data_IF_288686895941
#
_entry.id   IF_288686895941
#
_cell.length_a   1.000
_cell.length_b   1.000
_cell.length_c   1.000
_cell.angle_alpha   90.00
_cell.angle_beta   90.00
_cell.angle_gamma   90.00
#
_symmetry.space_group_name_H-M   'P 1'
#
loop_
_entity.id
_entity.type
_entity.pdbx_description
1 polymer ?
#
# COMPACT_ATOMS: atom_id res chain seq x y z
N UNK A 1 35.52 -11.94 -8.12
CA UNK A 1 35.12 -11.22 -6.74
C UNK A 1 33.72 -10.15 -6.23
N UNK A 2 33.80 -10.60 -5.15
CA UNK A 2 32.48 -9.47 -4.66
C UNK A 2 32.36 -7.99 -4.98
N UNK A 3 31.71 -7.32 -4.91
CA UNK A 3 31.84 -5.78 -5.23
C UNK A 3 31.82 -5.24 -3.63
N UNK A 4 32.72 -4.23 -3.76
CA UNK A 4 33.78 -3.20 -2.46
C UNK A 4 31.89 -2.84 -2.21
N UNK A 5 32.18 -2.84 -0.51
CA UNK A 5 31.04 -2.46 0.50
C UNK A 5 30.77 -0.71 0.01
N UNK A 6 29.39 -0.42 0.18
CA UNK A 6 29.10 0.68 -0.28
C UNK A 6 29.28 1.74 1.00
N UNK A 7 30.58 2.60 1.30
CA UNK A 7 30.12 3.17 2.33
C UNK A 7 29.38 3.91 3.15
N UNK A 8 29.56 4.31 4.34
CA UNK A 8 27.78 4.67 4.64
C UNK A 8 27.95 6.10 4.01
N UNK A 9 26.91 6.63 4.22
CA UNK A 9 26.98 8.53 3.76
C UNK A 9 27.20 8.31 2.46
N UNK A 10 26.99 7.41 1.47
CA UNK A 10 27.05 7.39 -0.16
C UNK A 10 26.06 7.49 -0.75
N UNK A 11 24.74 6.79 -0.43
CA UNK A 11 23.79 7.16 -1.06
C UNK A 11 22.78 8.16 -0.30
N UNK A 12 22.48 7.46 0.80
CA UNK A 12 21.57 8.04 1.56
C UNK A 12 22.12 9.55 2.27
N UNK A 13 21.65 10.79 2.19
CA UNK A 13 22.01 11.96 2.86
C UNK A 13 21.28 12.05 3.89
N UNK A 14 20.38 11.64 4.93
CA UNK A 14 19.64 11.74 5.52
C UNK A 14 18.57 12.80 5.71
N UNK A 15 18.06 13.14 4.30
CA UNK A 15 17.28 14.23 3.56
C UNK A 15 15.64 13.74 4.20
N UNK A 16 15.39 12.80 5.12
CA UNK A 16 13.79 12.40 5.68
C UNK A 16 12.61 12.49 4.15
N UNK A 17 12.93 12.57 3.14
CA UNK A 17 12.12 12.85 2.41
C UNK A 17 11.39 11.08 2.53
N UNK A 18 12.17 10.69 2.18
CA UNK A 18 11.26 9.28 2.60
C UNK A 18 10.23 8.96 3.70
N UNK A 19 10.62 9.21 4.55
CA UNK A 19 9.80 9.47 6.32
C UNK A 19 8.47 10.29 5.37
N UNK A 20 8.35 11.57 5.22
CA UNK A 20 7.76 12.18 4.61
C UNK A 20 6.24 11.63 3.91
N UNK A 21 7.13 11.12 3.02
CA UNK A 21 6.42 10.63 1.57
C UNK A 21 5.76 9.09 2.04
N UNK A 22 6.52 8.25 2.99
CA UNK A 22 5.66 7.00 3.35
C UNK A 22 4.47 7.24 3.58
N UNK A 23 3.51 6.28 2.95
CA UNK A 23 2.12 6.16 3.17
C UNK A 23 1.26 5.32 4.09
N UNK A 24 2.73 4.78 4.86
CA UNK A 24 2.36 3.92 6.21
C UNK A 24 2.86 4.74 7.31
N UNK A 25 3.54 5.92 7.16
CA UNK A 25 4.05 6.24 8.69
C UNK A 25 5.36 5.62 9.11
N UNK A 26 5.95 3.91 8.34
CA UNK A 26 6.54 3.43 8.66
C UNK A 26 8.24 3.42 9.04
N UNK A 27 8.59 4.84 8.17
CA UNK A 27 9.72 4.80 8.32
C UNK A 27 10.47 6.27 9.49
N UNK A 28 11.37 5.37 10.92
CA UNK A 28 11.28 6.77 11.44
C UNK A 28 11.76 8.33 11.57
N UNK A 29 11.19 9.16 12.30
CA UNK A 29 11.78 10.81 11.92
C UNK A 29 12.87 10.38 12.34
N UNK A 30 13.45 11.93 11.92
CA UNK A 30 14.41 12.18 12.66
C UNK A 30 15.03 12.08 14.00
N UNK A 31 16.11 11.48 14.56
CA UNK A 31 16.38 11.63 15.88
C UNK A 31 15.42 10.43 16.47
N UNK A 32 14.59 9.70 15.42
CA UNK A 32 13.89 8.29 15.67
C UNK A 32 14.58 7.34 16.06
N UNK A 33 13.95 5.72 16.78
CA UNK A 33 14.73 4.69 16.61
C UNK A 33 15.46 4.44 15.51
N UNK A 34 17.02 3.77 15.36
CA UNK A 34 17.91 3.69 13.99
C UNK A 34 18.08 1.82 14.62
N UNK A 35 18.36 0.86 13.79
CA UNK A 35 19.27 -0.06 13.79
C UNK A 35 20.92 0.27 13.32
N UNK A 36 22.11 -0.32 13.90
CA UNK A 36 23.24 -0.52 13.92
C UNK A 36 23.72 -1.59 13.74
N UNK A 37 24.40 -1.79 12.75
CA UNK A 37 25.74 -3.02 12.58
C UNK A 37 26.94 -2.76 12.12
N UNK A 38 27.73 -4.05 12.22
CA UNK A 38 29.31 -3.51 11.69
C UNK A 38 29.28 -4.89 10.57
N UNK A 39 29.60 -4.18 9.39
CA UNK A 39 30.25 -5.35 9.06
C UNK A 39 31.82 -5.00 8.25
N UNK A 40 32.83 -5.71 7.89
CA UNK A 40 34.15 -5.50 7.82
C UNK A 40 34.76 -3.86 8.60
N UNK A 41 34.44 -4.11 9.53
CA UNK A 41 35.09 -2.60 10.36
C UNK A 41 33.96 -1.52 9.71
N UNK A 42 33.50 -1.41 8.90
CA UNK A 42 32.17 -0.29 9.23
C UNK A 42 30.73 0.06 9.37
N UNK A 43 30.86 0.74 10.18
CA UNK A 43 28.96 0.69 11.04
C UNK A 43 28.34 1.16 9.88
N UNK A 44 27.24 0.34 9.68
CA UNK A 44 26.02 0.68 9.26
C UNK A 44 24.73 1.31 9.98
N UNK A 45 23.91 2.12 9.31
CA UNK A 45 22.93 2.70 10.39
C UNK A 45 21.53 3.12 9.58
N UNK A 46 20.66 2.62 9.92
CA UNK A 46 19.04 3.18 9.07
C UNK A 46 18.51 3.03 10.17
N UNK A 47 17.00 3.79 10.14
CA UNK A 47 16.22 4.05 10.69
C UNK A 47 15.42 2.54 10.88
N UNK A 48 14.60 2.10 11.99
CA UNK A 48 14.24 0.99 12.39
C UNK A 48 12.85 1.37 11.95
N UNK A 49 12.40 0.49 11.20
CA UNK A 49 11.51 0.43 9.95
C UNK A 49 10.22 -0.46 10.85
N UNK A 50 8.87 0.35 11.25
CA UNK A 50 7.97 -0.10 11.49
C UNK A 50 7.76 -1.32 10.31
N UNK A 51 8.01 -2.43 10.17
CA UNK A 51 7.54 -3.31 9.48
C UNK A 51 6.45 -3.75 9.38
N UNK A 52 5.41 -3.47 10.33
CA UNK A 52 3.86 -4.11 9.89
C UNK A 52 3.03 -2.98 9.39
N UNK A 53 3.60 -1.86 9.52
CA UNK A 53 3.20 -0.58 9.17
C UNK A 53 3.53 -0.76 7.39
N UNK A 54 4.60 -1.18 7.17
CA UNK A 54 5.17 -1.07 5.99
C UNK A 54 4.45 -2.17 5.14
N UNK A 55 4.51 -3.36 5.61
CA UNK A 55 3.87 -4.86 5.25
C UNK A 55 2.49 -4.63 5.10
N UNK A 56 1.86 -3.96 5.67
CA UNK A 56 0.07 -3.44 5.42
C UNK A 56 -0.09 -3.02 4.43
N UNK A 57 1.01 -1.49 4.51
CA UNK A 57 0.55 -0.95 3.16
C UNK A 57 1.45 -1.22 1.94
N UNK A 58 2.06 -1.85 1.80
CA UNK A 58 2.74 -2.54 0.87
C UNK A 58 2.00 -3.92 -0.08
N UNK A 59 1.40 -4.34 0.87
CA UNK A 59 0.18 -5.54 0.54
C UNK A 59 -1.04 -5.02 0.17
N UNK A 60 -1.67 -3.82 0.62
CA UNK A 60 -2.69 -3.02 -0.23
C UNK A 60 -3.54 -2.75 1.06
N UNK A 61 -3.43 -3.18 2.27
CA UNK A 61 -4.27 -2.76 3.56
C UNK A 61 -3.97 -1.69 3.77
N UNK A 62 -4.21 -0.58 3.04
CA UNK A 62 -4.39 0.74 3.62
C UNK A 62 -4.98 1.84 2.03
N UNK A 63 -6.32 2.48 2.49
CA UNK A 63 -6.56 3.70 1.64
C UNK A 63 -5.51 4.40 1.03
N UNK A 64 -4.51 4.87 1.49
CA UNK A 64 -3.86 5.70 0.76
C UNK A 64 -3.01 5.40 -0.51
N UNK A 65 -2.98 3.61 0.09
CA UNK A 65 -2.13 3.04 -1.34
C UNK A 65 -2.63 2.20 -2.29
N UNK A 66 -3.99 2.04 -1.76
CA UNK A 66 -4.54 0.52 -2.32
C UNK A 66 -5.69 0.86 -3.02
N UNK A 67 -6.09 1.05 -4.50
CA UNK A 67 -7.11 1.54 -4.97
C UNK A 67 -7.90 0.20 -5.04
N UNK A 68 -7.28 -0.74 -5.07
CA UNK A 68 -8.12 -2.28 -4.87
C UNK A 68 -8.54 -2.69 -3.05
N UNK A 69 -8.01 -2.02 -2.67
CA UNK A 69 -8.52 -1.98 -0.73
C UNK A 69 -10.22 -0.83 -1.07
N UNK A 70 -9.96 0.06 -1.40
CA UNK A 70 -11.51 1.07 -2.00
C UNK A 70 -12.15 0.31 -2.90
N UNK A 71 -12.04 -0.53 -3.53
CA UNK A 71 -13.06 -0.74 -4.17
C UNK A 71 -13.45 -1.82 -4.20
N UNK A 72 -12.64 -2.86 -3.32
CA UNK A 72 -13.85 -4.09 -3.43
C UNK A 72 -14.16 -4.79 -1.50
N UNK A 73 -13.42 -3.44 -0.91
CA UNK A 73 -13.84 -3.59 0.47
C UNK A 73 -13.94 -1.74 0.75
N UNK A 74 -15.01 -1.13 0.29
CA UNK A 74 -15.47 0.30 0.41
C UNK A 74 -15.61 0.03 2.13
N UNK A 75 -15.04 1.42 2.50
CA UNK A 75 -15.29 1.54 4.03
C UNK A 75 -14.23 1.13 4.89
N UNK A 76 -13.70 -0.44 4.20
CA UNK A 76 -12.60 -1.07 5.51
C UNK A 76 -11.34 -0.36 5.73
N UNK A 77 -11.52 0.41 6.94
CA UNK A 77 -10.41 1.35 7.54
C UNK A 77 -9.71 0.65 8.72
N UNK A 78 -8.39 0.70 8.27
CA UNK A 78 -7.43 0.59 9.67
C UNK A 78 -6.78 1.86 9.82
N UNK A 79 -6.35 2.10 10.84
CA UNK A 79 -5.62 3.00 10.99
C UNK A 79 -3.85 3.01 10.92
N UNK A 80 -3.56 2.62 9.50
CA UNK A 80 -2.07 2.17 9.44
C UNK A 80 -0.99 3.12 9.93
N UNK A 81 -1.02 4.30 9.92
CA UNK A 81 -0.31 5.16 10.21
C UNK A 81 0.48 4.96 11.46
N UNK A 82 -0.27 4.26 12.65
CA UNK A 82 -0.52 4.60 14.00
C UNK A 82 -0.65 3.14 14.76
N UNK A 83 -0.92 1.88 13.93
CA UNK A 83 -0.63 0.84 14.17
C UNK A 83 0.54 0.03 14.97
N UNK A 84 0.16 -0.91 15.88
CA UNK A 84 1.61 -1.48 16.35
C UNK A 84 1.79 -3.03 15.91
N UNK A 85 1.22 -3.68 14.67
CA UNK A 85 0.93 -4.83 14.39
C UNK A 85 2.12 -5.22 13.72
N UNK A 86 2.63 -6.39 14.16
CA UNK A 86 4.00 -6.91 13.55
C UNK A 86 3.82 -7.31 12.03
N UNK A 87 4.92 -7.40 11.36
CA UNK A 87 5.16 -7.96 10.07
C UNK A 87 4.85 -9.07 9.94
N UNK A 88 4.55 -9.82 10.36
CA UNK A 88 3.68 -11.36 10.18
C UNK A 88 1.79 -11.34 10.18
N UNK A 89 1.55 -10.50 11.30
CA UNK A 89 0.20 -10.18 11.34
C UNK A 89 -0.09 -9.04 10.06
N UNK A 90 0.45 -8.38 10.02
CA UNK A 90 0.17 -7.51 8.40
C UNK A 90 0.09 -8.87 7.04
N UNK A 91 1.50 -9.22 7.13
CA UNK A 91 1.33 -10.62 5.86
C UNK A 91 -0.11 -11.65 6.26
N UNK A 92 -0.61 -11.72 7.50
CA UNK A 92 -1.70 -12.67 7.59
C UNK A 92 -3.03 -11.71 7.23
N UNK A 93 -3.31 -10.45 7.76
CA UNK A 93 -4.17 -9.78 6.91
C UNK A 93 -4.47 -10.05 5.96
N UNK A 94 -3.15 -9.01 5.15
CA UNK A 94 -2.97 -9.01 3.50
C UNK A 94 -3.47 -10.18 2.97
N UNK A 95 -2.67 -11.06 2.92
CA UNK A 95 -3.32 -12.26 2.45
C UNK A 95 -4.66 -13.34 2.47
N UNK A 96 -5.14 -13.26 3.84
CA UNK A 96 -6.28 -13.05 4.20
C UNK A 96 -7.44 -13.09 3.53
N UNK A 97 -7.42 -11.74 3.58
CA UNK A 97 -8.32 -11.04 2.64
C UNK A 97 -7.97 -10.62 1.02
N UNK A 98 -6.95 -10.71 0.69
CA UNK A 98 -6.67 -10.27 -0.40
C UNK A 98 -6.60 -11.76 -1.59
N UNK A 99 -7.27 -12.90 -0.65
CA UNK A 99 -6.91 -14.60 -1.51
C UNK A 99 -8.35 -14.53 -0.83
N UNK A 100 -9.15 -14.18 -0.29
CA UNK A 100 -10.61 -14.32 0.52
C UNK A 100 -11.63 -14.71 -0.87
N UNK A 101 -12.42 -15.85 -0.97
CA UNK A 101 -13.57 -15.97 -1.39
C UNK A 101 -14.93 -15.73 -0.74
N UNK A 102 -15.42 -15.09 -1.39
CA UNK A 102 -16.71 -14.20 -1.03
C UNK A 102 -17.79 -15.03 -2.00
N UNK A 103 -18.56 -16.37 -1.25
CA UNK A 103 -19.83 -17.21 -1.75
C UNK A 103 -20.90 -16.75 -2.49
N UNK A 104 -21.48 -15.29 -2.05
CA UNK A 104 -22.77 -14.99 -1.93
C UNK A 104 -22.92 -14.21 -3.19
N UNK A 105 -22.85 -14.27 -4.43
CA UNK A 105 -22.86 -13.43 -5.34
C UNK A 105 -24.07 -12.10 -5.06
N UNK A 106 -23.93 -11.17 -5.43
CA UNK A 106 -24.97 -9.66 -5.03
C UNK A 106 -24.66 -8.66 -6.18
N UNK A 107 -25.34 -7.87 -6.30
CA UNK A 107 -25.42 -6.67 -6.73
C UNK A 107 -23.98 -5.79 -7.14
N UNK A 108 -23.64 -5.73 -5.67
CA UNK A 108 -22.52 -4.76 -4.81
C UNK A 108 -21.51 -5.52 -5.18
N UNK A 109 -21.12 -6.42 -5.13
CA UNK A 109 -19.97 -7.43 -5.03
C UNK A 109 -20.51 -8.80 -5.99
N UNK A 110 -20.15 -8.17 -7.45
CA UNK A 110 -20.67 -9.45 -8.38
C UNK A 110 -18.93 -10.44 -8.48
N UNK A 111 -19.67 -11.60 -8.50
CA UNK A 111 -18.32 -12.39 -8.17
C UNK A 111 -18.15 -13.62 -6.86
N UNK A 112 -17.16 -14.44 -7.14
CA UNK A 112 -16.80 -14.29 -5.89
C UNK A 112 -15.22 -14.66 -5.09
N UNK A 113 -14.63 -13.94 -5.93
CA UNK A 113 -13.26 -13.11 -5.08
C UNK A 113 -13.61 -11.45 -4.34
N UNK A 114 -13.01 -12.17 -3.35
CA UNK A 114 -12.74 -10.66 -2.25
C UNK A 114 -12.39 -9.86 -2.98
N UNK A 115 -10.87 -9.60 -3.20
CA UNK A 115 -10.24 -9.24 -4.74
C UNK A 115 -9.82 -9.87 -5.75
N UNK A 116 -10.45 -9.53 -6.64
CA UNK A 116 -10.40 -9.85 -8.11
C UNK A 116 -8.57 -9.85 -8.97
N UNK A 117 -8.09 -8.39 -8.48
CA UNK A 117 -6.81 -7.92 -8.80
C UNK A 117 -5.74 -8.68 -8.02
N UNK A 118 -6.38 -8.54 -6.78
CA UNK A 118 -5.42 -9.52 -6.09
C UNK A 118 -4.92 -10.80 -5.91
N UNK A 119 -5.72 -11.65 -6.05
CA UNK A 119 -6.17 -12.99 -6.65
C UNK A 119 -5.36 -13.28 -7.98
N UNK A 120 -5.61 -12.40 -8.54
CA UNK A 120 -4.94 -12.66 -10.28
C UNK A 120 -3.54 -12.15 -10.11
N UNK A 121 -2.97 -11.38 -9.43
CA UNK A 121 -1.52 -10.97 -9.20
C UNK A 121 -0.88 -12.09 -8.44
N UNK A 122 -1.26 -12.50 -7.20
CA UNK A 122 -0.64 -13.91 -6.67
C UNK A 122 -0.89 -15.05 -7.61
N UNK A 123 -2.01 -15.15 -8.27
CA UNK A 123 -2.16 -16.53 -8.74
C UNK A 123 -0.84 -16.43 -10.18
N UNK A 124 -0.97 -15.59 -10.76
CA UNK A 124 0.69 -15.71 -12.00
C UNK A 124 1.82 -15.18 -11.70
N UNK A 125 1.75 -14.11 -10.75
CA UNK A 125 3.46 -13.52 -10.29
C UNK A 125 3.79 -14.20 -8.39
N UNK A 126 3.07 -14.87 -7.69
CA UNK A 126 3.19 -15.31 -6.74
C UNK A 126 3.05 -13.92 -5.46
N UNK A 127 3.46 -12.59 -5.51
CA UNK A 127 3.72 -11.75 -4.81
C UNK A 127 2.80 -10.40 -5.35
N UNK A 128 2.40 -9.91 -4.00
CA UNK A 128 1.45 -8.73 -3.92
C UNK A 128 1.59 -7.13 -3.02
N UNK A 129 2.66 -6.36 -4.46
CA UNK A 129 3.63 -5.43 -4.33
C UNK A 129 2.10 -3.99 -4.58
N UNK A 130 1.20 -3.97 -4.49
CA UNK A 130 0.22 -3.05 -4.13
C UNK A 130 0.80 -1.31 -3.82
N UNK A 131 1.81 -1.31 -3.15
CA UNK A 131 2.25 0.34 -2.74
C UNK A 131 3.06 0.89 -3.72
N UNK A 132 4.06 0.09 -4.30
CA UNK A 132 4.68 -0.11 -5.89
C UNK A 132 5.81 1.06 -5.50
N UNK A 133 5.88 1.19 -4.65
CA UNK A 133 7.35 2.53 -4.17
C UNK A 133 6.71 3.42 -4.44
N UNK A 134 5.44 4.06 -4.39
CA UNK A 134 4.74 5.65 -4.50
C UNK A 134 5.36 6.38 -3.81
N UNK A 135 5.95 6.17 -2.35
CA UNK A 135 6.04 6.89 -1.35
C UNK A 135 8.21 7.11 -1.20
N UNK A 136 8.20 6.36 -0.13
CA UNK A 136 9.66 6.08 0.14
C UNK A 136 10.70 5.90 -1.10
N UNK A 137 10.73 5.18 -1.52
CA UNK A 137 11.51 4.21 -2.61
C UNK A 137 11.49 5.32 -3.93
N UNK A 138 10.42 6.10 -4.55
CA UNK A 138 10.11 7.22 -4.95
C UNK A 138 10.87 8.78 -4.46
N UNK A 139 10.83 8.75 -3.17
CA UNK A 139 11.30 10.03 -2.89
C UNK A 139 12.82 9.42 -2.98
N UNK A 140 13.65 8.55 -2.42
CA UNK A 140 14.82 8.86 -2.76
C UNK A 140 15.22 8.50 -3.85
N UNK A 141 14.75 8.20 -4.92
CA UNK A 141 15.28 8.08 -6.08
C UNK A 141 15.13 9.52 -7.17
N UNK A 142 13.69 10.07 -6.53
CA UNK A 142 13.89 11.60 -7.13
C UNK A 142 15.08 12.63 -6.32
N UNK A 143 15.10 12.01 -5.14
CA UNK A 143 16.60 12.97 -4.48
C UNK A 143 17.76 12.27 -5.37
N UNK A 144 18.12 11.21 -5.89
CA UNK A 144 19.32 10.53 -6.03
C UNK A 144 19.35 11.52 -7.66
N UNK A 145 18.29 10.95 -8.37
CA UNK A 145 18.14 12.02 -9.74
C UNK A 145 18.90 13.06 -9.79
N UNK A 146 17.85 13.94 -8.98
CA UNK A 146 18.28 15.36 -9.12
C UNK A 146 19.22 15.96 -8.14
N UNK A 147 20.12 15.37 -7.24
CA UNK A 147 21.21 15.08 -6.56
C UNK A 147 22.00 14.91 -7.47
N UNK A 148 22.22 14.04 -8.54
CA UNK A 148 23.38 13.64 -9.54
C UNK A 148 24.34 12.89 -8.42
N UNK A 149 23.76 12.18 -7.69
CA UNK A 149 24.36 11.34 -6.40
C UNK A 149 24.86 10.09 -6.86
N UNK A 150 24.63 9.36 -8.29
CA UNK A 150 24.46 8.06 -8.68
C UNK A 150 24.97 8.43 -9.66
N UNK A 151 26.67 8.29 -10.34
CA UNK A 151 26.90 8.56 -11.78
C UNK A 151 26.12 7.88 -12.66
N UNK A 152 25.17 6.95 -13.14
CA UNK A 152 24.37 6.28 -13.61
C UNK A 152 22.81 6.92 -13.05
N UNK A 153 22.97 8.57 -14.06
CA UNK A 153 21.84 9.45 -13.48
C UNK A 153 21.70 10.02 -14.54
N UNK A 154 21.84 10.16 -15.92
CA UNK A 154 21.15 10.34 -17.30
C UNK A 154 20.20 9.55 -17.98
N UNK A 155 19.14 9.79 -17.02
CA UNK A 155 17.63 9.28 -17.96
C UNK A 155 17.02 9.99 -18.81
N UNK A 156 16.80 9.48 -20.03
CA UNK A 156 16.02 9.90 -20.97
C UNK A 156 14.67 10.95 -20.71
N UNK A 157 13.84 10.28 -19.76
CA UNK A 157 12.79 11.02 -19.10
C UNK A 157 12.56 10.36 -17.38
N UNK A 158 12.71 11.55 -16.88
CA UNK A 158 12.74 11.12 -15.10
C UNK A 158 12.42 10.27 -14.45
N UNK A 159 12.87 9.78 -13.22
CA UNK A 159 12.58 8.25 -12.86
C UNK A 159 11.24 8.35 -12.91
N UNK A 160 10.32 8.96 -11.84
CA UNK A 160 9.11 9.29 -11.71
C UNK A 160 8.30 10.77 -13.08
N UNK A 161 7.69 10.71 -13.42
CA UNK A 161 7.94 11.81 -14.83
C UNK A 161 6.27 12.74 -14.36
N UNK A 162 5.56 11.48 -13.51
CA UNK A 162 3.93 12.04 -13.12
C UNK A 162 4.01 12.42 -11.81
N UNK A 163 2.81 13.45 -11.73
CA UNK A 163 2.60 14.04 -10.00
C UNK A 163 2.47 12.81 -8.84
N UNK A 164 3.00 13.26 -7.88
CA UNK A 164 2.22 12.14 -6.56
C UNK A 164 1.07 12.45 -6.51
N UNK A 165 0.11 11.01 -6.60
CA UNK A 165 -0.87 10.26 -5.97
C UNK A 165 -1.28 9.99 -4.91
N UNK A 166 -2.44 10.78 -4.63
CA UNK A 166 -3.05 10.06 -3.10
C UNK A 166 -4.37 10.01 -3.73
N UNK A 167 -4.81 8.61 -2.54
CA UNK A 167 -6.63 8.36 -2.76
C UNK A 167 -7.07 9.22 -1.94
N UNK A 168 -8.42 9.37 -1.55
CA UNK A 168 -9.10 10.47 -0.37
C UNK A 168 -8.82 9.31 0.80
N UNK A 169 -8.94 9.78 1.89
CA UNK A 169 -9.15 9.27 3.07
C UNK A 169 -10.51 8.58 3.14
N UNK A 170 -10.30 7.56 4.04
CA UNK A 170 -11.59 6.38 4.12
C UNK A 170 -12.97 6.89 4.80
N UNK A 171 -12.53 8.49 5.66
CA UNK A 171 -13.30 9.13 6.45
C UNK A 171 -14.10 9.88 5.75
N UNK A 172 -13.68 10.35 4.36
CA UNK A 172 -14.13 10.82 3.34
C UNK A 172 -14.51 10.43 1.91
N UNK A 173 -14.33 8.97 1.84
CA UNK A 173 -14.81 8.53 0.85
C UNK A 173 -16.28 7.98 0.83
N UNK A 174 -17.14 8.39 0.18
CA UNK A 174 -18.77 7.77 -0.25
C UNK A 174 -18.79 6.47 -0.35
N UNK A 175 -18.92 5.65 0.86
CA UNK A 175 -19.02 4.55 0.69
C UNK A 175 -20.36 4.11 1.80
N UNK A 176 -20.77 2.75 1.33
CA UNK A 176 -22.62 2.14 1.98
C UNK A 176 -22.70 1.58 0.42
N UNK A 177 -23.76 0.31 0.88
CA UNK A 177 -23.87 -0.49 0.86
C UNK A 177 -25.33 -0.11 0.17
N UNK A 178 -25.79 -1.42 -0.89
CA UNK A 178 -26.44 -1.13 -1.67
C UNK A 178 -28.19 -0.80 -0.90
N UNK A 179 -27.84 -1.30 0.26
CA UNK A 179 -29.12 -1.44 0.90
C UNK A 179 -29.34 -0.25 1.92
N UNK A 180 -28.30 0.55 2.35
CA UNK A 180 -28.45 1.66 2.99
C UNK A 180 -28.59 2.85 2.51
N UNK A 181 -28.96 3.26 1.06
CA UNK A 181 -30.07 4.07 0.80
C UNK A 181 -30.25 3.78 -0.96
N UNK A 182 -29.48 3.68 -1.79
CA UNK A 182 -30.21 4.42 -2.93
C UNK A 182 -30.85 3.00 -3.68
N UNK A 183 -30.50 1.64 -3.87
CA UNK A 183 -30.99 0.46 -4.17
C UNK A 183 -32.43 0.11 -3.44
N UNK A 184 -32.52 0.21 -2.20
CA UNK A 184 -33.87 -0.37 -1.29
C UNK A 184 -34.60 1.06 -1.76
N UNK A 185 -34.22 2.32 -1.92
CA UNK A 185 -35.28 3.13 -2.21
C UNK A 185 -35.28 3.29 -4.49
N UNK A 186 -34.65 2.69 -4.70
CA UNK A 186 -34.95 2.11 -6.45
C UNK A 186 -35.79 1.19 -6.62
N UNK A 187 -35.37 0.04 -6.30
CA UNK A 187 -35.57 -1.32 -6.23
C UNK A 187 -37.14 -1.84 -5.85
N UNK A 188 -37.35 -1.30 -4.87
CA UNK A 188 -38.40 -1.48 -3.75
C UNK A 188 -39.60 -0.43 -3.63
N UNK A 189 -38.75 0.50 -4.22
CA UNK A 189 -40.71 1.73 -4.61
C UNK A 189 -42.10 1.11 -4.95
N UNK A 190 -41.96 -0.42 -5.85
CA UNK A 190 -43.10 -0.63 -7.04
C UNK A 190 -43.28 -1.98 -6.75
N UNK A 191 -43.74 -2.50 -5.64
CA UNK A 191 -43.91 -3.88 -5.42
C UNK A 191 -44.39 -4.67 -6.11
N UNK A 192 -43.61 -6.41 -6.29
CA UNK A 192 -43.47 -7.10 -7.07
C UNK A 192 -44.97 -7.18 -7.59
N UNK A 193 -45.39 -7.14 -9.05
CA UNK A 193 -46.67 -7.35 -9.13
C UNK A 193 -47.00 -9.07 -9.83
N UNK A 194 -45.84 -9.93 -9.81
CA UNK A 194 -45.62 -10.79 -10.08
C UNK A 194 -45.25 -12.28 -8.89
N UNK A 195 -45.29 -11.22 -8.01
CA UNK A 195 -45.02 -12.42 -6.35
C UNK A 195 -46.51 -13.38 -6.69
N UNK A 196 -45.50 -14.64 -6.54
CA UNK A 196 -46.64 -15.82 -6.45
C UNK A 196 -46.54 -16.65 -7.86
N UNK A 197 -46.25 -15.98 -9.01
CA UNK A 197 -45.56 -17.03 -9.98
C UNK A 197 -44.65 -18.12 -9.84
N UNK A 198 -45.50 -18.78 -9.44
CA UNK A 198 -44.17 -20.37 -9.09
C UNK A 198 -44.36 -21.58 -10.43
#
# INVERSE_FOLDING_TARGET
>A
EPDPLIKPGTLCKRCMKCVKDCPGNAIPPKGGPSIKINIEGQEYEWGDVNMGRCTATHHGINYKASPFLKRYFPGFNLEITDTTMSEELAYKITHSLGLATWGRQNPEFPGTMGSPYIKQVSSHCGYLAVCGAKGCIRACMEFQEKTKNIPQNNFKTPVFPGPKWELCPPAEDPTGGIVEKKAMTELYQEPDKDAGQW
#
